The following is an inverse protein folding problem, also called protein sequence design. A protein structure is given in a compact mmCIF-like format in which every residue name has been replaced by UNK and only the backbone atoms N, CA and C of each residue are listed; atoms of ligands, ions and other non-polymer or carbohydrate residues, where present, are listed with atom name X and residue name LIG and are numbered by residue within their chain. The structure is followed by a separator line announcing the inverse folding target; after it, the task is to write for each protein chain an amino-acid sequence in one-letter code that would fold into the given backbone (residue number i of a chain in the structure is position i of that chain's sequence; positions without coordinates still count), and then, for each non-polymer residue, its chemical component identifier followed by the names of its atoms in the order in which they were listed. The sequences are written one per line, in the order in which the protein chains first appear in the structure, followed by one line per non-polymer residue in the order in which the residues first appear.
data_IF_615963343389
#
_entry.id   IF_615963343389
#
_cell.length_a   1.000
_cell.length_b   1.000
_cell.length_c   1.000
_cell.angle_alpha   90.00
_cell.angle_beta   90.00
_cell.angle_gamma   90.00
#
_symmetry.space_group_name_H-M   'P 1'
#
loop_
_entity.id
_entity.type
_entity.pdbx_description
1 polymer ?
#
# COMPACT_ATOMS: atom_id res chain seq x y z
N UNK A 1 19.13 5.94 11.43
CA UNK A 1 18.42 4.96 11.11
C UNK A 1 17.82 4.57 9.89
N UNK A 2 18.01 5.33 9.46
CA UNK A 2 17.84 5.08 7.42
C UNK A 2 19.39 4.24 6.77
N UNK A 3 20.58 4.79 7.62
CA UNK A 3 21.58 4.42 6.81
C UNK A 3 21.65 3.01 7.38
N UNK A 4 21.42 2.81 8.64
CA UNK A 4 21.65 0.95 9.27
C UNK A 4 20.65 0.25 8.95
N UNK A 5 19.23 0.47 8.40
CA UNK A 5 18.34 -0.48 7.94
C UNK A 5 19.19 -0.67 6.48
N UNK A 6 19.85 0.18 5.57
CA UNK A 6 20.20 -0.32 4.42
C UNK A 6 21.63 -1.22 4.33
N UNK A 7 22.25 -0.68 5.41
CA UNK A 7 23.47 -1.88 5.66
C UNK A 7 22.80 -3.23 6.52
N UNK A 8 22.12 -2.96 7.32
CA UNK A 8 21.33 -4.34 7.18
C UNK A 8 20.68 -5.49 6.34
N UNK A 9 20.03 -4.85 5.40
CA UNK A 9 19.51 -5.33 4.32
C UNK A 9 20.61 -5.64 3.47
N UNK A 10 21.41 -5.26 2.87
CA UNK A 10 22.62 -5.50 2.10
C UNK A 10 23.72 -6.70 2.74
N UNK A 11 23.70 -6.55 3.65
CA UNK A 11 24.34 -7.55 4.94
C UNK A 11 23.69 -9.17 4.34
N UNK A 12 22.00 -8.93 4.62
CA UNK A 12 22.10 -10.22 4.83
C UNK A 12 21.21 -10.90 3.60
N UNK A 13 21.13 -9.49 2.29
CA UNK A 13 20.97 -10.25 1.04
C UNK A 13 23.06 -10.60 0.37
N UNK A 14 23.81 -10.55 0.83
CA UNK A 14 25.41 -10.75 0.50
C UNK A 14 25.32 -12.14 0.79
N UNK A 15 24.50 -12.56 1.85
CA UNK A 15 24.21 -14.14 2.08
C UNK A 15 23.47 -15.07 2.08
N UNK A 16 23.17 -14.38 0.74
CA UNK A 16 21.75 -15.28 -0.41
C UNK A 16 20.61 -15.29 0.44
N UNK A 17 19.84 -14.65 1.39
CA UNK A 17 18.91 -14.67 2.32
C UNK A 17 17.85 -13.62 1.41
N UNK A 18 16.95 -14.05 1.05
CA UNK A 18 16.14 -12.75 1.10
C UNK A 18 14.99 -12.01 1.99
N UNK A 19 15.07 -10.50 1.67
CA UNK A 19 14.11 -9.76 2.46
C UNK A 19 12.81 -9.48 1.94
N UNK A 20 11.85 -8.84 2.30
CA UNK A 20 10.77 -8.78 2.10
C UNK A 20 10.93 -7.51 1.09
N UNK A 21 10.18 -7.38 0.44
CA UNK A 21 9.90 -5.84 -0.06
C UNK A 21 8.61 -5.36 0.69
N UNK A 22 8.13 -6.03 1.70
CA UNK A 22 7.11 -5.22 2.00
C UNK A 22 7.01 -3.69 2.76
N UNK A 23 8.36 -3.45 3.36
CA UNK A 23 8.66 -2.13 3.80
C UNK A 23 8.90 -1.13 2.83
N UNK A 24 9.17 -1.49 1.74
CA UNK A 24 9.38 -0.82 0.51
C UNK A 24 8.63 -0.34 -0.18
N UNK A 25 7.30 -1.34 -0.39
CA UNK A 25 6.44 -1.15 -1.07
C UNK A 25 5.14 -0.19 -0.59
N UNK A 26 5.17 -0.78 1.30
CA UNK A 26 4.21 0.63 2.11
C UNK A 26 4.54 1.71 2.24
N UNK A 27 6.31 2.31 1.82
CA UNK A 27 6.49 3.53 1.96
C UNK A 27 6.22 4.56 0.60
N UNK A 28 6.94 3.13 -0.48
CA UNK A 28 6.03 3.58 -1.83
C UNK A 28 4.99 4.45 -2.20
N UNK A 29 3.81 3.57 -1.80
CA UNK A 29 2.39 3.71 -1.64
C UNK A 29 2.52 4.95 -0.84
N UNK A 30 2.87 5.00 0.56
CA UNK A 30 2.44 6.09 0.97
C UNK A 30 2.88 7.39 0.11
N UNK A 31 3.99 7.39 -0.13
CA UNK A 31 4.96 8.71 -0.74
C UNK A 31 3.86 8.80 -2.35
N UNK A 32 3.57 7.77 -2.99
CA UNK A 32 2.93 7.94 -4.32
C UNK A 32 1.44 9.01 -3.90
N UNK A 33 0.42 8.43 -2.95
CA UNK A 33 -0.59 8.93 -2.37
C UNK A 33 -0.22 10.13 -1.99
N UNK A 34 0.68 10.63 -1.27
CA UNK A 34 0.88 11.98 -0.45
C UNK A 34 1.35 12.99 -1.64
N UNK A 35 2.04 12.35 -2.80
CA UNK A 35 2.12 13.41 -3.83
C UNK A 35 0.86 13.35 -5.29
N UNK A 36 0.08 12.40 -5.06
CA UNK A 36 -0.63 12.44 -6.32
C UNK A 36 -1.74 13.83 -6.14
N UNK A 37 -1.87 14.45 -7.27
CA UNK A 37 -2.43 15.27 -6.91
C UNK A 37 -4.08 15.21 -7.11
N UNK A 38 -4.80 13.88 -7.72
CA UNK A 38 -6.07 13.32 -7.45
C UNK A 38 -6.27 13.30 -6.09
N UNK A 39 -4.75 12.84 -5.47
CA UNK A 39 -5.46 12.09 -3.55
C UNK A 39 -5.75 13.59 -2.77
N UNK A 40 -4.34 14.56 -3.50
CA UNK A 40 -4.12 15.66 -2.75
C UNK A 40 -6.08 16.49 -2.75
N UNK A 41 -6.47 16.56 -4.28
CA UNK A 41 -7.38 17.40 -4.64
C UNK A 41 -8.40 16.81 -3.31
N UNK A 42 -8.97 15.47 -3.23
CA UNK A 42 -10.15 14.79 -2.76
C UNK A 42 -10.10 14.48 -1.17
N UNK A 43 -8.43 14.65 -0.62
CA UNK A 43 -8.43 14.35 0.90
C UNK A 43 -7.43 15.22 1.07
N UNK A 44 -6.99 16.50 0.73
CA UNK A 44 -6.25 17.48 0.63
C UNK A 44 -5.28 16.77 1.29
N UNK A 45 -3.96 15.97 1.09
CA UNK A 45 -2.94 15.84 1.80
C UNK A 45 -3.28 14.79 3.28
N UNK A 46 -4.43 14.41 3.03
CA UNK A 46 -5.05 13.50 4.74
C UNK A 46 -4.75 12.54 4.03
N UNK A 47 -3.59 11.85 4.26
CA UNK A 47 -3.07 10.30 4.39
C UNK A 47 -2.50 10.05 4.86
N UNK A 48 -2.64 8.87 6.33
CA UNK A 48 -2.01 8.56 7.31
C UNK A 48 -2.05 6.95 7.52
N UNK A 49 -0.58 6.81 8.19
CA UNK A 49 -0.38 5.03 8.20
C UNK A 49 -1.44 4.44 9.88
N UNK A 50 -2.25 5.37 10.23
CA UNK A 50 -2.99 4.64 11.80
C UNK A 50 -3.83 6.21 11.38
N UNK A 51 -5.07 5.72 12.68
CA UNK A 51 -6.44 6.48 12.49
C UNK A 51 -5.82 7.68 13.53
N UNK A 52 -6.08 8.97 12.87
CA UNK A 52 -5.65 10.42 14.08
C UNK A 52 -6.66 10.25 14.38
N UNK A 53 -7.33 11.69 15.62
CA UNK A 53 -7.55 12.02 16.46
C UNK A 53 -8.09 13.23 16.14
N UNK A 54 -9.28 13.99 15.86
CA UNK A 54 -9.52 15.23 15.63
C UNK A 54 -9.44 15.40 13.56
N UNK A 55 -9.61 14.43 13.63
CA UNK A 55 -9.26 14.46 11.95
C UNK A 55 -10.58 15.12 10.81
N UNK A 56 -10.08 15.77 10.23
CA UNK A 56 -11.04 16.19 9.53
C UNK A 56 -11.07 15.31 8.27
N UNK A 57 -12.57 15.28 7.88
CA UNK A 57 -13.08 14.25 7.00
C UNK A 57 -13.21 15.00 5.35
N UNK A 58 -13.04 14.31 3.88
CA UNK A 58 -12.53 12.46 4.09
C UNK A 58 -10.74 12.50 4.64
N UNK A 59 -10.89 11.28 4.75
CA UNK A 59 -9.50 10.52 4.86
C UNK A 59 -8.91 9.26 4.51
N UNK A 60 -7.92 9.30 4.29
CA UNK A 60 -6.93 8.28 3.79
C UNK A 60 -6.05 7.35 4.92
N UNK A 61 -6.83 5.86 5.42
CA UNK A 61 -5.81 5.31 6.15
C UNK A 61 -5.08 4.07 5.53
N UNK A 62 -3.68 4.02 5.04
CA UNK A 62 -2.63 3.14 4.99
C UNK A 62 -2.90 2.30 5.61
N UNK A 63 -3.38 1.02 5.68
CA UNK A 63 -3.77 0.26 7.02
C UNK A 63 -2.97 -1.29 7.30
N UNK A 64 -3.31 -1.99 7.75
CA UNK A 64 -2.31 -3.22 7.83
C UNK A 64 -2.23 -3.70 6.41
N UNK A 65 -0.65 -4.64 6.66
CA UNK A 65 -0.22 -5.53 5.61
C UNK A 65 0.05 -6.95 6.09
N UNK A 66 -0.43 -8.23 5.09
CA UNK A 66 0.33 -8.83 5.25
C UNK A 66 1.12 -10.14 4.36
N UNK A 67 1.78 -10.18 4.00
CA UNK A 67 3.04 -10.91 3.21
C UNK A 67 2.52 -12.45 3.56
N UNK A 68 2.46 -13.18 2.21
CA UNK A 68 2.55 -14.64 1.97
C UNK A 68 3.62 -14.90 0.93
N UNK A 69 4.51 -15.53 1.51
CA UNK A 69 5.67 -16.19 0.27
C UNK A 69 4.73 -17.29 -0.49
N UNK A 70 5.29 -17.36 -1.74
CA UNK A 70 4.31 -18.13 -2.58
C UNK A 70 6.10 -18.00 -3.94
N UNK A 71 5.87 -19.50 -4.04
CA UNK A 71 7.21 -20.00 -5.01
C UNK A 71 8.21 -20.62 -4.13
N UNK A 72 9.58 -20.54 -5.63
CA UNK A 72 10.91 -21.55 -5.53
C UNK A 72 11.79 -20.93 -5.81
N UNK A 73 12.52 -21.19 -5.20
CA UNK A 73 14.22 -20.60 -5.69
C UNK A 73 14.27 -21.45 -7.10
N UNK A 74 14.90 -20.52 -7.94
CA UNK A 74 15.22 -19.34 -8.16
C UNK A 74 14.30 -18.25 -8.30
N UNK A 75 13.26 -18.12 -7.86
CA UNK A 75 12.53 -17.13 -8.18
C UNK A 75 11.57 -16.94 -6.95
N UNK A 76 12.20 -16.73 -5.67
CA UNK A 76 11.52 -16.68 -4.78
C UNK A 76 10.33 -14.89 -4.93
N UNK A 77 8.93 -15.87 -4.64
CA UNK A 77 8.12 -14.40 -4.91
C UNK A 77 6.86 -14.18 -3.49
N UNK A 78 6.84 -13.23 -3.20
CA UNK A 78 5.92 -12.72 -2.30
C UNK A 78 4.80 -11.97 -3.10
N UNK A 79 3.15 -12.39 -1.89
CA UNK A 79 2.05 -11.61 -2.59
C UNK A 79 1.99 -10.81 -1.18
N UNK A 80 2.02 -9.64 -0.81
CA UNK A 80 1.60 -8.34 -0.10
C UNK A 80 0.70 -7.99 -0.46
N UNK A 81 -0.30 -8.05 0.50
CA UNK A 81 -1.60 -7.26 0.57
C UNK A 81 -1.88 -6.41 1.60
N UNK A 82 -2.36 -5.34 1.12
CA UNK A 82 -2.00 -3.82 1.43
C UNK A 82 -3.48 -3.27 1.90
N UNK A 83 -4.44 -3.17 2.86
CA UNK A 83 -5.64 -2.81 2.91
C UNK A 83 -5.65 -1.00 3.84
N UNK A 84 -6.23 -0.81 2.77
CA UNK A 84 -6.94 0.75 2.26
C UNK A 84 -8.13 1.02 3.19
N UNK A 85 -8.38 2.12 3.96
CA UNK A 85 -9.33 2.42 4.66
C UNK A 85 -9.63 3.84 4.08
N UNK A 86 -10.79 4.29 3.81
CA UNK A 86 -11.51 5.74 3.25
C UNK A 86 -12.24 6.01 4.24
N UNK A 87 -12.17 6.92 5.32
CA UNK A 87 -13.68 7.73 5.81
C UNK A 87 -14.33 8.83 5.42
N UNK A 88 -15.39 8.69 5.57
CA UNK A 88 -15.98 9.76 5.08
C UNK A 88 -17.42 10.20 5.81
N UNK A 89 -17.94 11.43 6.05
CA UNK A 89 -19.22 11.95 6.92
C UNK A 89 -19.84 12.65 5.92
N UNK A 90 -20.31 12.54 4.62
CA UNK A 90 -21.00 12.56 3.64
C UNK A 90 -22.13 11.94 3.94
N UNK A 91 -23.19 12.63 3.27
CA UNK A 91 -24.38 12.14 3.98
C UNK A 91 -25.12 10.57 3.16
N UNK A 92 -24.09 10.41 2.32
CA UNK A 92 -24.84 8.63 1.66
C UNK A 92 -23.33 8.61 1.61
N UNK A 93 -23.65 6.99 0.90
CA UNK A 93 -21.80 6.61 0.42
C UNK A 93 -21.16 7.04 -0.86
N UNK A 94 -21.32 7.94 -1.77
CA UNK A 94 -20.98 8.44 -2.68
C UNK A 94 -19.61 9.01 -2.53
N UNK A 95 -19.28 9.57 -2.11
CA UNK A 95 -18.06 9.82 -1.68
C UNK A 95 -17.15 9.04 -1.12
N UNK A 96 -16.91 8.49 -0.86
CA UNK A 96 -16.27 6.38 -0.15
C UNK A 96 -16.24 6.28 -1.48
N UNK A 97 -17.13 5.87 -2.05
CA UNK A 97 -16.85 5.06 -3.33
C UNK A 97 -16.08 5.93 -4.36
N UNK A 98 -16.44 7.17 -4.34
CA UNK A 98 -15.42 7.88 -5.64
C UNK A 98 -14.08 7.40 -4.99
N UNK A 99 -13.94 8.13 -3.82
CA UNK A 99 -12.64 7.46 -2.90
C UNK A 99 -11.60 6.29 -3.55
N UNK A 100 -12.63 5.53 -2.87
CA UNK A 100 -11.99 3.80 -3.26
C UNK A 100 -11.85 3.99 -5.11
N UNK A 101 -12.38 4.77 -5.82
CA UNK A 101 -12.56 4.35 -7.34
C UNK A 101 -10.83 5.03 -7.64
N UNK A 102 -10.76 6.10 -6.94
CA UNK A 102 -9.35 6.74 -7.24
C UNK A 102 -8.02 5.97 -6.47
N UNK A 103 -8.66 5.61 -5.28
CA UNK A 103 -7.27 5.34 -4.57
C UNK A 103 -6.77 4.27 -4.92
N UNK A 104 -7.91 2.78 -5.59
CA UNK A 104 -7.51 2.05 -6.74
C UNK A 104 -6.54 2.35 -7.79
N UNK A 105 -6.93 3.35 -8.45
CA UNK A 105 -6.07 3.99 -9.36
C UNK A 105 -4.94 4.33 -9.16
N UNK A 106 -4.55 5.38 -8.12
CA UNK A 106 -3.51 5.47 -7.57
C UNK A 106 -2.42 4.85 -6.66
N UNK A 107 -2.98 3.48 -6.14
CA UNK A 107 -2.51 2.87 -5.66
C UNK A 107 -1.61 1.45 -6.53
N UNK A 108 -1.65 1.97 -7.65
CA UNK A 108 -0.90 0.99 -8.93
C UNK A 108 -0.30 2.08 -9.60
N UNK A 109 0.13 3.17 -9.80
CA UNK A 109 1.06 3.88 -10.38
C UNK A 109 2.17 3.62 -9.52
N UNK A 110 2.97 3.89 -10.93
CA UNK A 110 4.98 4.21 -10.54
C UNK A 110 5.52 3.51 -9.38
N UNK A 111 5.39 1.90 -9.26
CA UNK A 111 6.20 0.87 -8.02
C UNK A 111 6.45 0.32 -9.11
N UNK A 112 8.28 0.59 -8.67
CA UNK A 112 8.94 0.58 -9.24
C UNK A 112 10.03 0.13 -7.82
N UNK A 113 11.09 -1.20 -8.21
CA UNK A 113 11.60 -1.33 -7.77
C UNK A 113 13.39 -2.12 -8.49
N UNK A 114 14.28 -1.40 -7.36
CA UNK A 114 15.53 -1.78 -8.01
C UNK A 114 15.78 -3.28 -7.67
N UNK A 115 15.63 -3.93 -6.68
CA UNK A 115 15.88 -5.68 -6.34
C UNK A 115 14.89 -6.39 -6.63
N UNK A 116 13.68 -5.79 -6.82
CA UNK A 116 12.08 -6.89 -6.93
C UNK A 116 11.58 -6.08 -8.50
N UNK A 117 11.03 -7.48 -8.96
CA UNK A 117 9.75 -6.93 -10.10
C UNK A 117 8.85 -7.24 -9.74
N UNK A 118 7.86 -6.11 -9.86
CA UNK A 118 6.59 -6.24 -9.88
C UNK A 118 5.76 -6.72 -10.79
N UNK A 119 5.18 -7.94 -10.57
CA UNK A 119 4.44 -9.29 -11.55
C UNK A 119 2.90 -8.80 -11.62
N UNK A 120 2.46 -8.39 -10.78
CA UNK A 120 0.84 -8.02 -10.77
C UNK A 120 0.38 -7.38 -9.71
N UNK A 121 -0.45 -6.36 -10.02
CA UNK A 121 -1.36 -5.81 -8.98
C UNK A 121 -2.75 -6.54 -9.29
N UNK A 122 -3.67 -6.91 -7.91
CA UNK A 122 -4.88 -7.38 -8.13
C UNK A 122 -5.70 -7.03 -7.09
N UNK A 123 -6.94 -6.33 -7.16
CA UNK A 123 -8.10 -5.88 -6.38
C UNK A 123 -8.69 -7.60 -5.65
N UNK A 124 -8.42 -7.66 -4.36
CA UNK A 124 -8.79 -8.95 -3.33
C UNK A 124 -10.32 -8.47 -3.34
N UNK A 125 -10.58 -7.30 -2.51
CA UNK A 125 -11.92 -6.89 -2.09
C UNK A 125 -11.82 -5.31 -2.05
N UNK A 126 -13.30 -5.01 -1.82
CA UNK A 126 -13.62 -3.24 -2.19
C UNK A 126 -15.19 -3.06 -1.69
N UNK A 127 -15.35 -2.95 -0.47
CA UNK A 127 -16.93 -2.64 0.33
C UNK A 127 -16.57 -0.88 0.84
N UNK A 128 -18.29 -0.88 0.95
CA UNK A 128 -18.58 0.45 1.52
C UNK A 128 -19.70 0.41 2.49
N UNK A 129 -19.52 0.62 3.71
CA UNK A 129 -20.08 0.33 4.92
C UNK A 129 -20.41 1.77 5.74
N UNK A 130 -21.91 1.86 6.49
CA UNK A 130 -21.82 2.84 7.71
C UNK A 130 -21.07 1.82 8.64
N UNK A 131 -20.29 3.21 9.70
CA UNK A 131 -19.64 2.49 10.85
C UNK A 131 -20.48 2.78 11.86
N UNK A 132 -19.86 2.15 12.99
CA UNK A 132 -20.97 1.99 14.28
C UNK A 132 -21.20 3.20 14.99
N UNK A 133 -20.67 4.48 14.32
CA UNK A 133 -21.18 5.34 14.96
C UNK A 133 -22.80 6.09 14.08
N UNK A 134 -22.82 5.27 13.17
CA UNK A 134 -23.94 5.14 12.27
C UNK A 134 -23.81 6.89 11.23
N UNK A 135 -22.59 7.27 11.32
CA UNK A 135 -23.15 8.64 10.43
C UNK A 135 -21.71 8.24 9.56
N UNK A 136 -20.58 7.77 9.52
CA UNK A 136 -18.99 7.96 9.10
C UNK A 136 -19.48 6.55 8.36
N UNK A 137 -19.33 7.03 6.64
CA UNK A 137 -19.06 5.71 5.91
C UNK A 137 -17.58 5.45 5.68
N UNK A 138 -17.39 4.42 5.79
CA UNK A 138 -16.13 3.66 5.87
C UNK A 138 -15.64 2.45 4.40
N UNK A 139 -15.02 3.08 3.46
CA UNK A 139 -14.52 2.11 2.43
C UNK A 139 -13.34 1.56 2.77
N UNK A 140 -13.26 0.01 2.45
CA UNK A 140 -11.85 -0.62 2.57
C UNK A 140 -11.73 -1.21 1.55
N UNK A 141 -10.61 -0.91 0.89
CA UNK A 141 -9.66 -1.78 -0.42
C UNK A 141 -8.84 -2.69 -0.02
N UNK A 142 -8.87 -3.78 -0.71
CA UNK A 142 -7.80 -4.95 -0.31
C UNK A 142 -6.80 -5.28 -1.72
N UNK A 143 -5.69 -4.64 -1.64
CA UNK A 143 -4.97 -4.89 -2.93
C UNK A 143 -4.12 -5.81 -2.42
N UNK A 144 -3.58 -6.59 -3.55
CA UNK A 144 -2.63 -7.95 -3.67
C UNK A 144 -1.47 -7.29 -4.76
N UNK A 145 -0.37 -7.30 -4.29
CA UNK A 145 0.84 -6.73 -4.68
C UNK A 145 1.63 -8.58 -4.89
N UNK A 146 1.88 -9.15 -6.42
CA UNK A 146 3.21 -10.00 -6.38
C UNK A 146 4.27 -9.03 -6.85
N UNK A 147 4.92 -9.77 -6.07
CA UNK A 147 6.79 -9.33 -6.19
C UNK A 147 7.58 -10.25 -6.55
N UNK A 148 8.21 -10.42 -7.40
CA UNK A 148 9.78 -11.50 -7.51
C UNK A 148 10.44 -10.91 -7.06
N UNK A 149 11.46 -11.68 -5.94
CA UNK A 149 12.65 -11.53 -5.97
C UNK A 149 14.10 -11.66 -7.30
N UNK A 150 14.57 -10.35 -7.52
CA UNK A 150 15.35 -10.51 -8.60
C UNK A 150 17.06 -11.32 -8.10
N UNK A 151 17.32 -11.92 -8.85
CA UNK A 151 18.34 -12.67 -8.41
C UNK A 151 20.27 -11.79 -8.46
N UNK A 152 20.92 -12.00 -8.11
CA UNK A 152 22.28 -10.98 -8.01
C UNK A 152 22.97 -10.96 -9.09
N UNK A 153 22.41 -11.59 -10.54
CA UNK A 153 23.01 -11.59 -11.33
C UNK A 153 22.13 -10.34 -11.84
N UNK A 154 20.70 -10.32 -11.69
CA UNK A 154 19.37 -9.23 -12.38
C UNK A 154 19.84 -7.90 -11.57
N UNK A 155 20.68 -7.77 -10.65
CA UNK A 155 20.83 -6.44 -9.55
C UNK A 155 22.22 -5.65 -10.13
N UNK A 156 22.58 -6.59 -11.22
CA UNK A 156 24.08 -5.20 -11.84
C UNK A 156 23.28 -4.81 -13.13
#
# INVERSE_FOLDING_TARGET
MKVEKCLTDTLVRSVGMWVTAEPLLYNKIMNNLIENPITDKLVGGRVFDCVQKDVVYPYIVVGESNVTESGRSPGMREIIAITFHVYSQYENGAEARELLKYLNYACRLNINFKDYELEWIKKDNSQVFTDIDQYTKHGVLRLLYKVRHKTLQERV
#
